data_IF_075269347406
#
_entry.id   IF_075269347406
#
_cell.length_a   1.000
_cell.length_b   1.000
_cell.length_c   1.000
_cell.angle_alpha   90.00
_cell.angle_beta   90.00
_cell.angle_gamma   90.00
#
_symmetry.space_group_name_H-M   'P 1'
#
loop_
_entity.id
_entity.type
_entity.pdbx_description
1 polymer ?
#
# COMPACT_ATOMS: atom_id res chain seq x y z
N UNK A 1 -0.03 -25.03 6.63
CA UNK A 1 -1.00 -24.17 5.76
C UNK A 1 -2.30 -23.39 6.78
N UNK A 2 -2.12 -22.68 7.48
CA UNK A 2 -3.74 -22.16 7.97
C UNK A 2 -3.73 -20.97 8.09
N UNK A 3 -2.96 -20.11 7.09
CA UNK A 3 -3.03 -18.21 6.63
C UNK A 3 -4.26 -18.18 5.58
N UNK A 4 -4.98 -19.07 5.13
CA UNK A 4 -5.79 -18.61 4.23
C UNK A 4 -7.42 -18.67 5.01
N UNK A 5 -7.73 -19.14 6.07
CA UNK A 5 -9.07 -19.51 7.04
C UNK A 5 -9.29 -18.16 7.30
N UNK A 6 -8.49 -17.16 7.88
CA UNK A 6 -8.95 -15.95 8.41
C UNK A 6 -8.93 -14.54 6.93
N UNK A 7 -8.71 -14.69 5.92
CA UNK A 7 -8.94 -13.94 4.44
C UNK A 7 -10.41 -13.96 3.80
N UNK A 8 -10.44 -15.16 3.86
CA UNK A 8 -12.26 -15.52 3.47
C UNK A 8 -12.94 -14.44 4.24
N UNK A 9 -12.87 -14.87 5.04
CA UNK A 9 -14.56 -13.57 5.43
C UNK A 9 -14.04 -12.55 5.41
N UNK A 10 -12.64 -11.68 5.14
CA UNK A 10 -12.92 -10.11 4.75
C UNK A 10 -12.80 -9.92 3.17
N UNK A 11 -12.06 -10.84 2.69
CA UNK A 11 -12.27 -10.43 1.02
C UNK A 11 -13.71 -11.86 0.46
N UNK A 12 -14.63 -11.58 0.30
CA UNK A 12 -15.56 -12.51 -0.20
C UNK A 12 -15.21 -12.79 -1.92
N UNK A 13 -15.48 -13.84 -2.53
CA UNK A 13 -15.02 -14.17 -3.44
C UNK A 13 -13.66 -14.12 -4.09
N UNK A 14 -12.39 -14.31 -2.87
CA UNK A 14 -10.65 -14.44 -3.02
C UNK A 14 -10.51 -14.99 -4.31
N UNK A 15 -11.07 -16.22 -4.13
CA UNK A 15 -10.49 -17.31 -5.41
C UNK A 15 -10.66 -17.18 -6.48
N UNK A 16 -12.12 -16.89 -6.60
CA UNK A 16 -12.82 -16.23 -8.32
C UNK A 16 -12.05 -15.07 -8.59
N UNK A 17 -11.49 -14.10 -7.33
CA UNK A 17 -10.66 -12.66 -7.87
C UNK A 17 -9.38 -12.64 -8.34
N UNK A 18 -8.72 -14.45 -8.07
CA UNK A 18 -7.59 -14.35 -7.78
C UNK A 18 -7.41 -15.16 -9.21
N UNK A 19 -8.57 -16.08 -9.47
CA UNK A 19 -8.16 -16.77 -10.98
C UNK A 19 -8.12 -15.56 -12.02
N UNK A 20 -9.57 -14.62 -12.24
CA UNK A 20 -9.55 -13.81 -12.94
C UNK A 20 -8.04 -12.47 -12.60
N UNK A 21 -7.39 -12.58 -11.54
CA UNK A 21 -6.34 -11.68 -11.75
C UNK A 21 -5.01 -11.65 -12.69
N UNK A 22 -5.35 -13.61 -12.23
CA UNK A 22 -3.87 -14.21 -12.82
C UNK A 22 -3.97 -14.10 -14.70
N UNK A 23 -5.43 -14.18 -15.35
CA UNK A 23 -5.61 -14.28 -16.61
C UNK A 23 -5.47 -12.70 -17.31
N UNK A 24 -5.70 -11.80 -16.02
CA UNK A 24 -5.52 -10.10 -16.58
C UNK A 24 -4.01 -9.60 -16.57
N UNK A 25 -3.11 -10.23 -15.74
CA UNK A 25 -2.28 -10.06 -15.53
C UNK A 25 -1.03 -10.24 -16.61
N UNK A 26 -1.23 -10.49 -18.01
CA UNK A 26 -0.04 -10.95 -19.26
C UNK A 26 -1.03 -9.76 -20.25
N UNK A 27 -2.01 -9.66 -20.23
CA UNK A 27 -2.82 -8.46 -21.03
C UNK A 27 -2.28 -7.04 -20.08
N UNK A 28 -2.85 -6.90 -18.98
CA UNK A 28 -2.38 -6.10 -18.28
C UNK A 28 -1.85 -4.73 -18.45
N UNK A 29 -0.45 -5.16 -18.97
CA UNK A 29 0.46 -4.56 -19.54
C UNK A 29 0.73 -4.12 -20.78
N UNK A 30 -0.19 -4.52 -21.73
CA UNK A 30 -0.29 -4.37 -23.32
C UNK A 30 -1.50 -3.32 -23.07
N UNK A 31 -2.60 -3.51 -22.86
CA UNK A 31 -4.10 -2.70 -22.34
C UNK A 31 -4.12 -2.14 -21.50
N UNK A 32 -3.81 -2.02 -20.43
CA UNK A 32 -3.75 -1.26 -18.85
C UNK A 32 -4.89 -2.01 -18.46
N UNK A 33 -4.81 -1.18 -16.83
CA UNK A 33 -6.55 -1.98 -16.05
C UNK A 33 -7.37 -1.55 -17.19
N UNK A 34 -8.10 -1.82 -17.76
CA UNK A 34 -9.56 -1.96 -18.76
C UNK A 34 -10.75 -2.73 -18.52
N UNK A 35 -11.95 -2.17 -19.03
CA UNK A 35 -13.04 -3.02 -18.76
C UNK A 35 -13.00 -4.06 -19.56
N UNK A 36 -12.24 -4.01 -20.62
CA UNK A 36 -11.94 -4.99 -22.02
C UNK A 36 -11.55 -6.24 -20.89
N UNK A 37 -10.14 -5.67 -20.98
CA UNK A 37 -9.12 -7.25 -19.97
C UNK A 37 -9.56 -7.53 -18.78
N UNK A 38 -10.68 -6.82 -18.16
CA UNK A 38 -11.69 -7.64 -17.32
C UNK A 38 -12.70 -8.52 -17.87
N UNK A 39 -13.19 -8.22 -18.78
CA UNK A 39 -14.18 -8.97 -19.88
C UNK A 39 -13.49 -10.21 -20.15
N UNK A 40 -12.42 -9.72 -20.81
CA UNK A 40 -12.15 -11.42 -21.75
C UNK A 40 -11.11 -12.10 -20.37
N UNK A 41 -10.21 -11.82 -19.03
CA UNK A 41 -10.43 -12.54 -17.90
C UNK A 41 -11.05 -13.45 -17.14
N UNK A 42 -12.38 -13.13 -17.10
CA UNK A 42 -13.26 -13.78 -16.89
C UNK A 42 -13.75 -14.64 -17.70
N UNK A 43 -13.60 -14.51 -19.03
CA UNK A 43 -14.38 -15.17 -19.49
C UNK A 43 -12.84 -16.23 -19.86
N UNK A 44 -12.02 -16.35 -20.20
CA UNK A 44 -10.48 -17.00 -20.16
C UNK A 44 -10.59 -18.01 -18.60
N UNK A 45 -10.68 -16.98 -17.63
CA UNK A 45 -10.93 -17.78 -16.45
C UNK A 45 -11.90 -18.95 -16.03
N UNK A 46 -12.99 -18.85 -17.01
CA UNK A 46 -14.23 -19.84 -16.80
C UNK A 46 -15.32 -19.40 -16.05
N UNK A 47 -15.40 -18.10 -15.30
CA UNK A 47 -15.63 -17.72 -14.59
C UNK A 47 -17.89 -17.29 -15.13
N UNK A 48 -18.49 -18.04 -14.41
CA UNK A 48 -20.00 -17.67 -14.23
C UNK A 48 -20.25 -16.01 -14.48
N UNK A 49 -21.74 -15.88 -15.59
CA UNK A 49 -21.66 -14.52 -15.09
C UNK A 49 -22.23 -14.04 -13.98
N UNK A 50 -23.27 -14.60 -13.53
CA UNK A 50 -23.66 -14.09 -11.76
C UNK A 50 -22.41 -13.87 -11.01
N UNK A 51 -21.49 -15.13 -10.87
CA UNK A 51 -20.11 -14.75 -9.89
C UNK A 51 -19.33 -13.89 -10.20
N UNK A 52 -19.08 -13.54 -11.35
CA UNK A 52 -18.06 -12.22 -11.47
C UNK A 52 -18.91 -10.61 -11.43
N UNK A 53 -20.45 -10.90 -11.70
CA UNK A 53 -21.34 -9.80 -11.00
C UNK A 53 -20.76 -9.47 -9.63
N UNK A 54 -20.88 -10.83 -8.74
CA UNK A 54 -20.72 -10.91 -6.96
C UNK A 54 -19.15 -10.42 -6.62
N UNK A 55 -18.56 -11.02 -7.38
CA UNK A 55 -17.32 -11.00 -7.45
C UNK A 55 -16.23 -9.55 -7.99
N UNK A 56 -16.69 -8.47 -8.99
CA UNK A 56 -16.63 -7.63 -9.12
C UNK A 56 -17.49 -6.29 -9.05
N UNK A 57 -18.44 -6.80 -8.34
CA UNK A 57 -19.45 -5.17 -7.99
C UNK A 57 -18.63 -4.00 -8.77
N UNK A 58 -17.92 -3.58 -8.86
CA UNK A 58 -17.06 -2.30 -9.37
C UNK A 58 -15.80 -2.25 -9.91
N UNK A 59 -15.89 -3.16 -11.05
CA UNK A 59 -15.64 -4.00 -11.95
C UNK A 59 -13.94 -3.78 -11.88
N UNK A 60 -12.85 -2.87 -12.23
CA UNK A 60 -11.41 -2.75 -13.01
C UNK A 60 -11.32 -2.47 -11.20
N UNK A 61 -12.02 -1.38 -10.19
CA UNK A 61 -11.69 -1.08 -9.39
C UNK A 61 -11.32 -2.19 -8.15
N UNK A 62 -12.15 -3.26 -8.27
CA UNK A 62 -12.20 -4.57 -7.68
C UNK A 62 -10.99 -5.46 -7.96
N UNK A 63 -10.70 -5.64 -9.21
CA UNK A 63 -9.58 -6.03 -10.00
C UNK A 63 -7.83 -5.78 -9.38
N UNK A 64 -8.24 -4.06 -9.48
CA UNK A 64 -7.13 -3.28 -9.24
C UNK A 64 -6.75 -3.81 -7.32
N UNK A 65 -7.57 -3.83 -6.62
CA UNK A 65 -7.93 -4.10 -5.15
C UNK A 65 -7.15 -5.64 -5.10
N UNK A 66 -7.37 -6.41 -5.94
CA UNK A 66 -6.85 -7.86 -5.46
C UNK A 66 -5.62 -7.65 -5.97
N UNK A 67 -5.53 -7.21 -7.01
CA UNK A 67 -3.65 -7.24 -7.22
C UNK A 67 -2.96 -6.38 -6.39
N UNK A 68 -3.29 -5.60 -5.52
CA UNK A 68 -2.91 -4.40 -4.75
C UNK A 68 -2.72 -5.62 -3.11
N UNK A 69 -3.72 -6.19 -2.83
CA UNK A 69 -3.65 -7.43 -2.37
C UNK A 69 -2.88 -8.63 -2.03
N UNK A 70 -2.15 -9.19 -3.16
CA UNK A 70 -1.94 -9.86 -3.92
C UNK A 70 -0.58 -9.24 -3.76
N UNK A 71 -0.09 -8.64 -4.15
CA UNK A 71 0.99 -7.82 -3.56
C UNK A 71 1.55 -7.69 -2.54
N UNK A 72 0.53 -7.54 -1.24
CA UNK A 72 1.09 -7.17 0.11
C UNK A 72 1.07 -8.47 1.00
N UNK A 73 0.09 -9.54 0.34
CA UNK A 73 0.47 -11.09 0.47
C UNK A 73 1.50 -11.02 0.14
N UNK A 74 1.88 -11.47 -1.04
CA UNK A 74 3.63 -11.69 -1.07
C UNK A 74 4.56 -11.13 -0.42
N UNK A 75 4.57 -10.01 -0.35
CA UNK A 75 5.36 -9.37 0.64
C UNK A 75 5.64 -10.19 2.10
N UNK A 76 4.48 -10.04 2.31
CA UNK A 76 4.41 -10.54 3.93
C UNK A 76 4.93 -11.90 3.92
N UNK A 77 5.02 -12.63 2.66
CA UNK A 77 5.30 -14.26 3.04
C UNK A 77 6.94 -13.98 2.93
N UNK A 78 7.23 -12.82 1.79
CA UNK A 78 8.88 -12.99 1.88
C UNK A 78 9.15 -12.34 3.33
N UNK A 79 8.80 -11.70 4.03
CA UNK A 79 9.31 -11.59 4.82
C UNK A 79 9.96 -12.11 5.44
N UNK A 80 11.27 -11.84 6.50
CA UNK A 80 11.55 -12.77 7.50
C UNK A 80 11.31 -12.49 8.79
N UNK A 81 11.36 -13.12 9.79
CA UNK A 81 10.82 -13.10 11.06
C UNK A 81 11.32 -11.51 11.76
N UNK A 82 11.07 -10.71 12.41
CA UNK A 82 11.20 -9.22 12.68
C UNK A 82 11.80 -9.13 13.38
N UNK A 83 12.77 -10.45 14.67
CA UNK A 83 13.39 -10.67 15.69
C UNK A 83 14.95 -10.15 14.89
N UNK A 84 14.93 -9.14 16.32
CA UNK A 84 16.34 -8.63 16.39
C UNK A 84 16.94 -7.87 15.34
N UNK A 85 15.83 -7.41 14.35
CA UNK A 85 16.18 -5.98 13.41
C UNK A 85 15.41 -4.40 13.97
N UNK A 86 16.16 -3.23 14.25
CA UNK A 86 15.72 -2.59 14.34
C UNK A 86 14.40 -1.77 13.64
N UNK A 87 13.04 -1.39 14.15
CA UNK A 87 12.39 -0.73 13.39
C UNK A 87 12.03 -0.63 11.93
N UNK A 88 13.92 0.35 11.87
CA UNK A 88 13.93 1.32 10.22
C UNK A 88 14.23 0.09 9.36
N UNK A 89 15.06 -0.80 9.53
CA UNK A 89 15.51 -2.02 9.02
C UNK A 89 13.84 -2.81 8.63
N UNK A 90 13.66 -2.94 9.30
CA UNK A 90 12.10 -3.70 9.28
C UNK A 90 11.09 -3.02 8.63
N UNK A 91 10.79 -1.71 8.64
CA UNK A 91 10.16 -1.11 7.29
C UNK A 91 10.68 -0.83 6.11
N UNK A 92 12.11 -0.40 6.29
CA UNK A 92 12.84 -0.55 4.91
C UNK A 92 12.60 -2.01 4.08
N UNK A 93 12.56 -3.38 4.98
CA UNK A 93 12.64 -4.77 4.13
C UNK A 93 11.28 -4.69 3.66
N UNK A 94 10.48 -3.92 4.49
CA UNK A 94 8.55 -4.15 4.30
C UNK A 94 8.37 -3.46 3.13
N UNK A 95 8.84 -2.32 2.57
CA UNK A 95 8.83 -1.89 1.56
C UNK A 95 9.48 -2.28 0.43
N UNK A 96 10.45 -2.43 0.61
CA UNK A 96 11.09 -3.76 -0.65
C UNK A 96 10.85 -4.90 -1.33
N UNK A 97 10.37 -5.74 -0.13
CA UNK A 97 9.76 -6.81 -0.41
C UNK A 97 8.27 -6.52 -0.78
N UNK A 98 7.59 -5.34 -0.96
CA UNK A 98 6.53 -5.05 -1.65
C UNK A 98 6.55 -4.99 -3.15
N UNK A 99 7.94 -3.86 -3.51
CA UNK A 99 8.74 -3.49 -4.13
C UNK A 99 8.77 -5.09 -5.14
N UNK A 100 9.54 -5.93 -4.98
CA UNK A 100 9.91 -6.89 -5.28
C UNK A 100 8.93 -8.03 -5.69
N UNK A 101 7.66 -7.68 -5.28
CA UNK A 101 6.47 -8.88 -5.13
C UNK A 101 5.93 -8.37 -6.27
N UNK A 102 6.14 -7.01 -7.08
CA UNK A 102 5.70 -6.80 -8.47
C UNK A 102 6.41 -6.99 -9.77
N UNK A 103 7.91 -7.32 -8.75
CA UNK A 103 9.06 -7.47 -10.04
C UNK A 103 8.75 -7.86 -11.41
N UNK A 104 8.52 -9.20 -11.42
CA UNK A 104 7.96 -9.67 -12.63
C UNK A 104 6.49 -8.94 -13.47
N UNK A 105 6.11 -7.74 -12.96
CA UNK A 105 4.43 -7.46 -13.60
C UNK A 105 5.43 -5.67 -13.12
N UNK A 106 6.32 -5.06 -13.43
CA UNK A 106 6.47 -3.73 -12.98
C UNK A 106 5.89 -3.04 -14.23
N UNK A 107 5.28 -3.29 -15.19
CA UNK A 107 4.42 -2.73 -16.11
C UNK A 107 3.14 -2.43 -15.46
N UNK A 108 2.87 -3.56 -15.32
CA UNK A 108 1.13 -3.66 -14.29
C UNK A 108 1.30 -2.73 -13.67
N UNK A 109 2.29 -2.84 -12.71
CA UNK A 109 2.34 -1.85 -11.58
C UNK A 109 2.70 -0.10 -12.21
N UNK A 110 3.40 -0.05 -12.74
CA UNK A 110 3.14 1.48 -13.78
C UNK A 110 1.80 1.84 -14.35
N UNK A 111 1.12 0.92 -14.87
CA UNK A 111 -0.16 1.01 -15.78
C UNK A 111 -1.53 1.12 -13.89
N UNK A 112 -0.85 0.84 -13.43
CA UNK A 112 -1.78 0.37 -11.80
C UNK A 112 -1.68 2.07 -11.03
N UNK A 113 -0.45 2.58 -11.14
CA UNK A 113 0.18 4.10 -10.65
C UNK A 113 -1.26 4.96 -11.84
N UNK A 114 -1.45 5.08 -12.58
CA UNK A 114 -1.47 5.63 -13.96
C UNK A 114 -3.01 5.30 -13.86
N UNK A 115 -3.78 4.09 -13.92
CA UNK A 115 -5.33 3.92 -13.29
C UNK A 115 -6.05 4.75 -12.08
N UNK A 116 -5.25 5.07 -11.39
CA UNK A 116 -5.03 5.58 -9.49
C UNK A 116 -4.96 6.91 -9.87
N UNK A 117 -4.00 7.69 -10.42
CA UNK A 117 -3.77 9.01 -10.79
C UNK A 117 -4.99 9.70 -11.19
N UNK A 118 -6.06 9.26 -12.36
CA UNK A 118 -7.12 9.96 -12.70
C UNK A 118 -8.11 10.11 -11.45
N UNK A 119 -8.38 11.48 -11.57
CA UNK A 119 -9.52 11.93 -10.98
C UNK A 119 -10.90 11.58 -10.78
N UNK A 120 -11.13 11.54 -9.37
CA UNK A 120 -12.08 10.12 -8.49
C UNK A 120 -11.60 8.87 -8.31
N UNK A 121 -10.19 8.63 -8.67
CA UNK A 121 -9.67 7.42 -7.69
C UNK A 121 -9.03 7.56 -6.76
N UNK A 122 -9.01 9.16 -6.26
CA UNK A 122 -7.87 9.39 -5.15
C UNK A 122 -8.27 8.37 -3.92
N UNK A 123 -9.63 8.52 -3.52
CA UNK A 123 -10.17 7.44 -2.40
C UNK A 123 -9.51 6.54 -2.56
N UNK A 124 -9.41 5.44 -3.99
CA UNK A 124 -9.24 4.06 -3.93
C UNK A 124 -7.37 4.16 -3.59
N UNK A 125 -6.68 5.03 -4.53
CA UNK A 125 -5.36 4.81 -4.21
C UNK A 125 -5.22 5.00 -2.59
N UNK A 126 -5.52 6.22 -1.81
CA UNK A 126 -5.27 6.48 -0.24
C UNK A 126 -4.85 5.32 0.36
N UNK A 127 -6.63 4.61 0.05
CA UNK A 127 -6.97 3.38 0.60
C UNK A 127 -6.16 1.77 0.66
N UNK A 128 -5.40 1.83 -0.33
CA UNK A 128 -4.72 0.78 -0.92
C UNK A 128 -3.53 0.89 -0.49
N UNK A 129 -2.71 2.57 -0.35
CA UNK A 129 -1.29 2.53 -0.01
C UNK A 129 -1.38 2.88 1.64
N UNK A 130 -2.60 2.82 1.95
CA UNK A 130 -2.75 2.87 3.41
C UNK A 130 -3.02 1.41 4.04
N UNK A 131 -3.71 0.63 3.78
CA UNK A 131 -3.74 -0.94 3.92
C UNK A 131 -2.50 -1.24 3.69
N UNK A 132 -1.52 -1.32 2.37
CA UNK A 132 -0.03 -1.66 2.40
C UNK A 132 0.64 -1.05 3.70
N UNK A 133 0.76 -0.13 4.42
CA UNK A 133 1.66 0.90 5.26
C UNK A 133 1.22 0.57 6.23
N UNK A 134 -0.32 -0.54 6.18
CA UNK A 134 -0.79 -0.74 7.85
C UNK A 134 -0.29 -2.27 7.93
N UNK A 135 -0.42 -2.90 7.03
CA UNK A 135 0.13 -3.95 6.89
C UNK A 135 1.73 -4.36 7.06
N UNK A 136 2.85 -3.69 6.61
CA UNK A 136 4.21 -3.06 7.07
C UNK A 136 4.28 -2.72 8.37
N UNK A 137 3.52 -1.75 9.12
CA UNK A 137 3.85 -1.33 10.26
C UNK A 137 2.87 -2.62 11.30
N UNK A 138 2.13 -3.61 10.61
CA UNK A 138 1.66 -4.43 11.66
C UNK A 138 2.84 -5.62 12.10
N UNK A 139 3.26 -5.98 11.11
CA UNK A 139 4.49 -6.86 10.70
C UNK A 139 5.96 -6.09 11.54
N UNK A 140 6.11 -5.39 11.17
CA UNK A 140 7.24 -4.58 12.17
C UNK A 140 6.92 -4.08 13.43
N UNK A 141 6.04 -4.67 14.07
CA UNK A 141 5.63 -4.84 15.74
C UNK A 141 5.29 -3.70 16.12
N UNK A 142 4.13 -2.56 14.87
CA UNK A 142 3.69 -1.65 15.42
C UNK A 142 1.77 -1.80 16.25
N UNK A 143 1.98 -1.36 17.40
CA UNK A 143 0.72 -1.44 18.17
C UNK A 143 -0.21 -0.40 18.86
N UNK A 144 0.60 1.16 17.85
CA UNK A 144 0.09 2.24 18.35
C UNK A 144 -1.71 1.91 18.04
N UNK A 145 -2.68 3.03 18.58
CA UNK A 145 -3.58 3.14 18.10
C UNK A 145 -4.36 4.58 18.46
N UNK A 146 -3.68 5.26 18.31
CA UNK A 146 -3.51 6.41 18.58
C UNK A 146 -3.36 7.11 17.42
N UNK A 147 -3.01 8.94 17.73
CA UNK A 147 -2.60 9.48 16.32
C UNK A 147 -0.88 9.25 15.88
N UNK A 148 -0.63 8.48 16.34
CA UNK A 148 0.63 8.03 15.74
C UNK A 148 0.30 6.71 14.89
N UNK A 149 -0.75 5.90 15.45
CA UNK A 149 -1.42 5.06 14.13
C UNK A 149 -1.53 5.51 12.69
N UNK A 150 -2.14 6.70 12.59
CA UNK A 150 -2.64 7.55 11.44
C UNK A 150 -1.36 7.89 10.60
N UNK A 151 -0.64 9.31 11.42
CA UNK A 151 0.79 9.50 11.24
C UNK A 151 1.81 8.79 10.63
N UNK A 152 2.02 7.79 11.15
CA UNK A 152 3.04 6.95 10.89
C UNK A 152 2.58 6.05 9.49
N UNK A 153 1.32 5.41 9.24
CA UNK A 153 1.15 5.22 8.12
C UNK A 153 0.77 5.92 6.66
N UNK A 154 0.99 7.38 7.36
CA UNK A 154 0.22 7.95 5.97
C UNK A 154 1.39 8.82 5.41
N UNK A 155 2.33 8.80 6.49
CA UNK A 155 4.16 9.15 5.85
C UNK A 155 4.48 8.10 5.06
N UNK A 156 4.52 6.98 5.37
CA UNK A 156 5.00 5.76 5.24
C UNK A 156 4.11 5.74 3.70
N UNK A 157 2.90 5.47 3.36
CA UNK A 157 2.55 5.76 1.84
C UNK A 157 3.13 6.82 1.37
N UNK A 158 3.30 7.83 1.54
CA UNK A 158 4.58 8.71 1.15
C UNK A 158 5.33 8.32 0.29
N UNK A 159 6.31 7.46 1.18
CA UNK A 159 7.92 6.79 0.86
C UNK A 159 7.53 5.94 0.16
N UNK A 160 6.62 5.06 0.24
CA UNK A 160 6.20 3.74 -0.70
C UNK A 160 5.64 4.36 -2.30
N UNK A 161 5.24 5.56 -2.40
CA UNK A 161 4.59 6.31 -3.44
C UNK A 161 5.96 6.24 -4.09
N UNK A 162 6.84 7.42 -3.45
CA UNK A 162 7.87 7.66 -4.13
C UNK A 162 9.21 7.12 -4.35
N UNK A 163 9.25 6.31 -3.71
CA UNK A 163 10.20 4.92 -4.08
C UNK A 163 9.65 4.16 -5.18
N UNK A 164 8.33 3.92 -5.49
CA UNK A 164 7.77 3.28 -6.82
C UNK A 164 8.01 4.26 -8.09
N UNK A 165 7.82 5.60 -7.93
CA UNK A 165 7.88 6.16 -9.00
C UNK A 165 9.07 5.88 -9.10
N UNK A 166 10.04 6.16 -8.32
CA UNK A 166 11.34 6.22 -8.59
C UNK A 166 12.15 4.89 -9.17
N UNK A 167 11.53 3.71 -8.92
CA UNK A 167 11.91 2.39 -9.34
C UNK A 167 11.31 1.95 -10.70
N UNK A 168 9.97 2.50 -10.82
CA UNK A 168 9.53 2.72 -12.37
C UNK A 168 10.35 3.01 -13.45
N UNK A 169 11.45 3.92 -13.37
CA UNK A 169 12.66 4.46 -14.28
C UNK A 169 14.10 3.86 -13.90
N UNK A 170 14.07 3.05 -13.01
CA UNK A 170 15.26 2.41 -12.04
C UNK A 170 16.15 1.07 -12.99
N UNK A 171 17.20 1.47 -13.62
CA UNK A 171 17.88 0.55 -15.10
C UNK A 171 19.21 -0.29 -14.41
N UNK A 172 19.51 0.18 -12.50
CA UNK A 172 20.55 -0.32 -12.05
C UNK A 172 19.97 -1.79 -12.03
N UNK A 173 21.44 -2.60 -11.80
CA UNK A 173 21.14 -3.98 -11.74
C UNK A 173 20.65 -3.95 -10.37
N UNK A 174 19.70 -5.12 -9.92
CA UNK A 174 18.91 -5.36 -9.02
C UNK A 174 17.99 -4.24 -8.18
N UNK A 175 17.87 -3.41 -9.18
CA UNK A 175 17.19 -2.12 -8.82
C UNK A 175 18.15 -1.30 -7.45
N UNK A 176 19.25 -1.56 -7.54
CA UNK A 176 20.33 -1.08 -6.61
C UNK A 176 20.23 0.66 -6.13
N UNK A 177 20.08 1.16 -7.18
CA UNK A 177 19.65 2.89 -6.96
C UNK A 177 18.08 3.31 -6.34
N UNK A 178 17.10 2.17 -6.54
CA UNK A 178 16.08 2.33 -5.49
C UNK A 178 16.49 1.50 -4.56
N UNK A 179 17.03 0.94 -4.01
CA UNK A 179 17.00 0.58 -2.82
C UNK A 179 18.13 1.39 -1.73
N UNK A 180 19.02 2.20 -2.97
CA UNK A 180 19.83 3.19 -1.76
C UNK A 180 18.83 4.38 -1.70
N UNK A 181 17.84 4.84 -2.95
CA UNK A 181 16.69 5.91 -2.76
C UNK A 181 15.90 5.46 -1.49
N UNK A 182 15.69 4.33 -1.20
CA UNK A 182 14.76 3.79 -0.88
C UNK A 182 14.80 4.15 1.35
N UNK A 183 16.05 4.07 1.56
CA UNK A 183 17.19 3.74 3.04
C UNK A 183 17.34 5.62 3.02
N UNK A 184 17.28 6.14 2.39
CA UNK A 184 18.03 7.42 2.06
C UNK A 184 15.90 8.22 2.72
N UNK A 185 15.26 7.72 2.11
CA UNK A 185 13.96 8.56 2.14
C UNK A 185 13.32 8.49 3.69
N UNK A 186 13.74 6.76 4.34
CA UNK A 186 13.11 6.07 5.61
C UNK A 186 14.01 6.95 6.68
N UNK A 187 15.64 7.36 6.55
CA UNK A 187 16.54 8.31 6.99
C UNK A 187 16.07 9.80 7.35
N UNK A 188 15.23 10.25 6.00
CA UNK A 188 14.60 11.04 6.26
C UNK A 188 13.44 11.69 7.27
N UNK A 189 12.71 10.89 6.94
CA UNK A 189 11.38 10.32 7.81
C UNK A 189 11.99 10.37 9.41
N UNK A 190 12.70 9.49 9.66
CA UNK A 190 13.34 9.30 11.10
C UNK A 190 14.13 10.84 11.74
N UNK A 191 14.78 11.32 10.62
CA UNK A 191 15.45 12.61 11.48
C UNK A 191 14.18 13.52 11.05
N UNK A 192 13.70 14.36 10.69
CA UNK A 192 12.15 14.41 10.47
C UNK A 192 11.62 14.84 11.87
N UNK A 193 11.25 13.27 12.38
CA UNK A 193 10.70 12.72 13.39
C UNK A 193 11.18 13.29 14.36
N UNK A 194 12.83 13.13 14.55
CA UNK A 194 13.22 13.52 15.88
C UNK A 194 13.37 14.71 15.96
N UNK A 195 13.15 15.50 14.78
CA UNK A 195 13.44 17.25 14.94
C UNK A 195 12.23 17.65 15.24
N UNK A 196 10.77 17.25 15.04
CA UNK A 196 9.49 17.15 15.74
C UNK A 196 9.37 16.98 16.78
N UNK A 197 9.93 16.17 17.67
CA UNK A 197 9.95 15.83 18.97
C UNK A 197 10.70 16.35 19.61
N UNK A 198 12.24 17.03 19.17
CA UNK A 198 13.01 18.31 19.86
C UNK A 198 11.94 18.98 20.11
N UNK A 199 11.15 19.57 18.62
CA UNK A 199 10.84 20.92 18.82
C UNK A 199 9.32 21.18 19.89
N UNK A 200 8.43 20.17 19.89
CA UNK A 200 7.83 19.87 20.84
C UNK A 200 8.00 20.00 21.97
N UNK A 201 8.99 18.65 22.68
CA UNK A 201 9.65 19.05 24.09
C UNK A 201 10.34 20.19 24.15
N UNK A 202 10.79 21.39 23.39
CA UNK A 202 11.12 22.65 23.78
C UNK A 202 10.47 23.41 24.26
N UNK A 203 9.04 23.67 22.60
CA UNK A 203 8.29 24.49 23.18
C UNK A 203 7.26 24.13 24.05
N UNK A 204 7.07 23.11 24.82
CA UNK A 204 6.36 22.60 26.17
C UNK A 204 7.06 22.89 27.02
N UNK A 205 8.62 23.34 27.15
CA UNK A 205 9.29 24.05 28.07
C UNK A 205 8.97 25.47 28.02
N UNK A 206 8.52 26.05 27.01
CA UNK A 206 8.27 27.44 27.11
C UNK A 206 7.12 27.86 27.27
N UNK A 207 6.18 26.95 26.62
CA UNK A 207 4.59 27.27 26.90
C UNK A 207 3.61 26.90 27.18
N UNK A 208 3.62 25.78 28.18
CA UNK A 208 2.99 24.83 28.67
C UNK A 208 1.51 24.74 27.57
N UNK A 209 1.67 24.06 26.81
CA UNK A 209 0.30 23.20 26.97
C UNK A 209 -0.75 23.56 25.76
N UNK A 210 -0.41 24.32 25.15
CA UNK A 210 -1.42 25.22 23.72
C UNK A 210 -0.20 24.66 22.41
N UNK A 211 -0.32 23.73 21.55
CA UNK A 211 0.14 23.63 20.91
C UNK A 211 -0.60 23.98 19.25
N UNK A 212 -0.37 24.86 18.10
CA UNK A 212 -1.51 25.25 17.43
C UNK A 212 -1.22 24.34 16.07
N UNK A 213 -0.87 23.00 16.27
CA UNK A 213 -0.75 21.61 15.51
C UNK A 213 -1.97 20.85 15.37
N UNK A 214 -2.43 20.81 16.75
CA UNK A 214 -3.61 19.96 17.17
C UNK A 214 -5.14 20.44 16.78
N UNK A 215 -4.87 21.55 15.94
CA UNK A 215 -6.38 21.84 15.12
C UNK A 215 -6.53 21.36 13.42
N UNK A 216 -5.16 21.53 13.03
CA UNK A 216 -4.95 20.77 11.75
C UNK A 216 -5.97 19.55 11.54
N UNK A 217 -4.83 18.92 12.39
CA UNK A 217 -5.43 17.14 12.23
C UNK A 217 -6.35 16.75 13.06
N UNK A 218 -6.98 17.64 14.13
CA UNK A 218 -8.28 16.97 14.47
C UNK A 218 -9.29 17.28 13.70
N UNK A 219 -9.12 18.98 12.75
CA UNK A 219 -9.83 19.21 11.52
C UNK A 219 -10.15 18.25 10.54
N UNK A 220 -8.80 17.43 10.14
CA UNK A 220 -8.54 16.07 9.22
C UNK A 220 -9.54 14.82 10.27
N UNK A 221 -9.40 14.18 10.93
CA UNK A 221 -9.94 13.65 11.46
C UNK A 221 -11.45 13.42 11.47
N UNK A 222 -11.56 14.36 12.03
CA UNK A 222 -13.46 15.05 12.16
C UNK A 222 -13.99 15.42 10.28
N UNK A 223 -13.56 15.09 9.51
CA UNK A 223 -13.93 15.10 8.35
C UNK A 223 -14.59 13.47 7.67
N UNK A 224 -13.64 12.69 8.49
CA UNK A 224 -13.68 11.31 8.24
C UNK A 224 -14.75 10.84 8.92
N UNK A 225 -15.06 11.45 10.41
CA UNK A 225 -16.41 11.14 10.92
C UNK A 225 -17.63 11.40 10.80
N UNK A 226 -17.77 12.25 9.84
CA UNK A 226 -19.08 13.18 8.95
C UNK A 226 -19.22 12.50 7.45
N UNK A 227 -19.12 11.17 7.30
CA UNK A 227 -19.43 10.55 6.41
C UNK A 227 -20.43 9.05 6.38
N UNK A 228 -20.68 8.49 7.57
CA UNK A 228 -21.39 7.52 8.38
C UNK A 228 -22.59 7.91 8.42
#
# INVERSE_FOLDING_TARGET
MPIVAGMSAQYPYLETRQAVLAKALPNVAFDGWSKAVLAAAIEEAEIDPAMAELAFPHGVDNLIKTYSAAGDAAMLAALPKPDGLKIRARITEAVWQRLLADGDNIEAARRAAGYLSVPGRQKLAADLLFTSAHQMWRWAGDEATDYNYYSKRLILSGVITATRLYWFDDNSDDFASTRAFLERRIENVMQFEKVKAKAKNWSEKIHGDKAPLDGLIGALAKMRYRQN
#
